data_IF_758811262152
#
_entry.id   IF_758811262152
#
_cell.length_a   1.000
_cell.length_b   1.000
_cell.length_c   1.000
_cell.angle_alpha   90.00
_cell.angle_beta   90.00
_cell.angle_gamma   90.00
#
_symmetry.space_group_name_H-M   'P 1'
#
loop_
_entity.id
_entity.type
_entity.pdbx_description
1 polymer ?
#
# COMPACT_ATOMS: atom_id res chain seq x y z
N UNK A 1 8.87 -27.94 -2.77
CA UNK A 1 9.47 -27.23 -3.91
C UNK A 1 10.08 -26.22 -3.97
N UNK A 2 11.16 -25.85 -4.42
CA UNK A 2 11.86 -24.75 -4.34
C UNK A 2 12.26 -23.19 -5.60
N UNK A 3 12.22 -22.47 -5.23
CA UNK A 3 12.76 -21.65 -6.31
C UNK A 3 14.08 -21.31 -6.34
N UNK A 4 14.72 -20.84 -7.64
CA UNK A 4 16.24 -20.54 -7.35
C UNK A 4 16.71 -19.47 -8.40
N UNK A 5 17.46 -18.44 -7.43
CA UNK A 5 18.70 -17.51 -8.49
C UNK A 5 19.74 -17.95 -8.26
N UNK A 6 20.51 -17.29 -9.41
CA UNK A 6 22.32 -17.19 -8.96
C UNK A 6 22.20 -16.82 -7.71
N UNK A 7 23.96 -16.74 -7.36
CA UNK A 7 24.34 -15.72 -5.94
C UNK A 7 24.38 -14.05 -6.02
N UNK A 8 23.95 -13.44 -5.78
CA UNK A 8 24.81 -12.22 -5.92
C UNK A 8 25.39 -11.84 -4.66
N UNK A 9 26.13 -10.86 -5.08
CA UNK A 9 27.09 -10.41 -4.30
C UNK A 9 26.98 -9.36 -3.45
N UNK A 10 26.54 -9.92 -2.07
CA UNK A 10 26.55 -8.72 -0.70
C UNK A 10 27.27 -8.94 0.57
N UNK A 11 28.84 -9.07 -0.45
CA UNK A 11 29.43 -9.01 1.24
C UNK A 11 29.85 -7.67 1.13
N UNK A 12 29.91 -7.92 2.54
CA UNK A 12 30.47 -6.45 3.13
C UNK A 12 29.90 -5.07 2.85
N UNK A 13 28.60 -5.08 2.10
CA UNK A 13 27.92 -3.92 1.42
C UNK A 13 26.48 -4.06 2.14
N UNK A 14 25.60 -2.58 2.27
CA UNK A 14 24.24 -2.59 2.61
C UNK A 14 23.76 -2.87 1.78
N UNK A 15 22.38 -3.81 2.17
CA UNK A 15 21.05 -4.09 1.38
C UNK A 15 20.20 -4.37 1.93
N UNK A 16 18.74 -3.71 1.43
CA UNK A 16 17.68 -4.18 1.72
C UNK A 16 16.97 -5.62 1.15
N UNK A 17 16.64 -6.63 2.15
CA UNK A 17 15.68 -7.91 1.23
C UNK A 17 14.45 -7.45 2.15
N UNK A 18 13.24 -7.71 0.66
CA UNK A 18 12.20 -7.18 1.09
C UNK A 18 11.24 -8.25 0.48
N UNK A 19 10.07 -8.65 1.22
CA UNK A 19 9.50 -9.79 0.92
C UNK A 19 7.68 -10.16 1.25
N UNK A 20 7.08 -10.48 0.72
CA UNK A 20 5.39 -10.80 1.23
C UNK A 20 5.48 -12.30 1.24
N UNK A 21 5.19 -12.77 2.70
CA UNK A 21 4.61 -13.61 3.06
C UNK A 21 3.75 -14.00 3.24
N UNK A 22 2.58 -15.20 3.08
CA UNK A 22 1.83 -15.40 3.46
C UNK A 22 1.69 -17.16 4.47
N UNK A 23 2.29 -16.97 5.46
CA UNK A 23 2.48 -18.36 6.25
C UNK A 23 1.14 -19.24 6.56
N UNK A 24 0.97 -20.78 6.11
CA UNK A 24 -0.13 -21.43 6.33
C UNK A 24 0.36 -22.54 7.60
N UNK A 25 1.88 -22.47 7.97
CA UNK A 25 2.10 -22.85 9.07
C UNK A 25 3.30 -21.77 9.42
N UNK A 26 2.96 -21.84 10.90
CA UNK A 26 4.50 -21.14 11.75
C UNK A 26 5.10 -21.98 12.65
N UNK A 27 4.56 -23.52 12.62
CA UNK A 27 5.04 -24.60 13.36
C UNK A 27 6.39 -25.13 12.82
N UNK A 28 7.38 -25.29 14.24
CA UNK A 28 9.07 -25.74 13.55
C UNK A 28 9.76 -24.80 13.03
N UNK A 29 10.94 -25.21 12.47
CA UNK A 29 11.25 -24.25 11.39
C UNK A 29 10.64 -23.99 9.88
N UNK A 30 10.58 -23.17 9.49
CA UNK A 30 9.92 -22.57 8.43
C UNK A 30 10.54 -21.62 6.87
N UNK A 31 11.86 -21.97 6.49
CA UNK A 31 12.88 -21.25 5.40
C UNK A 31 12.21 -20.92 4.42
N UNK A 32 12.24 -19.53 4.41
CA UNK A 32 11.35 -18.81 3.34
C UNK A 32 12.92 -17.92 2.47
N UNK A 33 13.84 -17.35 3.19
CA UNK A 33 14.59 -17.56 1.70
C UNK A 33 16.43 -17.61 2.63
N UNK A 34 16.91 -18.26 1.52
CA UNK A 34 18.94 -18.27 2.12
C UNK A 34 19.66 -18.00 0.96
N UNK A 35 21.30 -17.33 1.08
CA UNK A 35 22.13 -17.55 0.55
C UNK A 35 23.11 -18.05 1.12
N UNK A 36 24.23 -19.20 0.77
CA UNK A 36 24.51 -19.70 2.12
C UNK A 36 25.94 -20.03 1.21
N UNK A 37 27.35 -19.62 1.47
CA UNK A 37 28.98 -20.02 0.98
C UNK A 37 28.79 -21.16 2.43
N UNK A 38 29.05 -21.22 3.17
CA UNK A 38 28.59 -22.46 4.63
C UNK A 38 27.98 -22.56 5.38
N UNK A 39 27.37 -23.67 5.61
CA UNK A 39 26.53 -23.41 6.82
C UNK A 39 26.87 -23.74 8.01
N UNK A 40 27.95 -23.66 8.65
CA UNK A 40 28.55 -23.86 9.38
C UNK A 40 29.55 -22.76 9.71
N UNK A 41 29.89 -22.06 8.84
CA UNK A 41 30.76 -21.07 9.36
C UNK A 41 29.92 -19.75 9.73
N UNK A 42 30.06 -19.26 10.66
CA UNK A 42 30.11 -17.63 10.98
C UNK A 42 29.82 -16.75 9.82
N UNK A 43 28.48 -15.86 9.68
CA UNK A 43 28.50 -14.80 8.65
C UNK A 43 28.76 -15.06 7.14
N UNK A 44 28.29 -16.54 7.03
CA UNK A 44 28.47 -17.06 6.09
C UNK A 44 27.21 -17.80 5.14
N UNK A 45 26.49 -17.41 5.71
CA UNK A 45 24.69 -17.77 5.36
C UNK A 45 23.41 -16.89 5.64
N UNK A 46 23.32 -16.19 4.70
CA UNK A 46 22.00 -14.41 5.20
C UNK A 46 21.17 -15.80 4.87
N UNK A 47 20.27 -15.61 5.49
CA UNK A 47 18.66 -16.35 6.08
C UNK A 47 17.62 -15.48 6.57
N UNK A 48 16.54 -16.31 5.77
CA UNK A 48 14.76 -15.60 6.70
C UNK A 48 14.20 -16.82 6.36
N UNK A 49 13.97 -17.27 8.18
CA UNK A 49 13.02 -18.51 8.83
C UNK A 49 12.01 -17.85 9.60
N UNK A 50 11.16 -18.58 9.94
CA UNK A 50 9.70 -18.37 10.92
C UNK A 50 10.70 -19.71 11.53
N UNK A 51 11.24 -19.45 13.27
CA UNK A 51 11.30 -19.94 14.31
C UNK A 51 10.63 -19.90 15.51
N UNK A 52 9.89 -20.81 16.41
CA UNK A 52 9.08 -20.58 17.11
C UNK A 52 8.24 -19.40 17.35
N UNK A 53 7.22 -19.39 15.95
CA UNK A 53 6.53 -18.48 15.24
C UNK A 53 7.12 -16.84 15.24
N UNK A 54 8.16 -16.72 15.24
CA UNK A 54 9.19 -15.04 15.12
C UNK A 54 9.71 -15.08 14.04
N UNK A 55 9.72 -14.24 13.47
CA UNK A 55 11.05 -14.12 12.10
C UNK A 55 12.70 -14.04 13.09
N UNK A 56 13.48 -14.99 12.07
CA UNK A 56 14.85 -14.76 12.16
C UNK A 56 15.38 -14.40 10.76
N UNK A 57 16.55 -13.56 11.20
CA UNK A 57 16.62 -13.22 10.22
C UNK A 57 18.75 -12.63 10.22
N UNK A 58 19.53 -12.98 9.55
CA UNK A 58 20.43 -13.02 9.63
C UNK A 58 21.66 -13.62 9.05
N UNK A 59 23.12 -13.40 9.10
CA UNK A 59 24.20 -14.46 8.73
C UNK A 59 24.39 -15.58 8.91
N UNK A 60 23.84 -16.31 9.50
CA UNK A 60 24.28 -17.40 10.83
C UNK A 60 25.20 -17.20 11.95
N UNK A 61 25.05 -17.97 12.97
CA UNK A 61 25.67 -17.02 14.41
C UNK A 61 25.99 -15.82 14.40
N UNK A 62 24.63 -14.72 13.38
CA UNK A 62 24.77 -13.42 14.15
C UNK A 62 23.40 -13.50 13.32
N UNK A 63 22.51 -13.82 14.36
CA UNK A 63 21.29 -13.57 13.92
C UNK A 63 20.43 -12.83 14.57
N UNK A 64 19.49 -11.89 13.91
CA UNK A 64 18.08 -11.12 14.43
C UNK A 64 17.28 -11.72 14.46
N UNK A 65 16.25 -12.04 15.78
CA UNK A 65 15.42 -12.22 16.04
C UNK A 65 14.18 -10.87 16.17
N UNK A 66 13.11 -10.98 15.66
CA UNK A 66 12.02 -10.75 15.76
C UNK A 66 11.16 -10.71 17.27
N UNK A 67 10.50 -9.49 17.31
CA UNK A 67 9.68 -9.18 18.70
C UNK A 67 8.27 -10.01 18.05
N UNK A 68 7.70 -9.88 17.76
CA UNK A 68 6.52 -10.38 17.28
C UNK A 68 6.24 -11.71 16.69
N UNK A 69 4.81 -12.36 17.28
CA UNK A 69 5.08 -13.63 17.66
C UNK A 69 3.87 -13.21 16.15
N UNK A 70 4.40 -14.03 14.83
CA UNK A 70 3.37 -14.77 13.71
C UNK A 70 2.40 -15.48 14.07
N UNK A 71 1.13 -15.50 13.42
CA UNK A 71 0.28 -16.42 13.31
C UNK A 71 -0.29 -17.37 11.98
N UNK A 72 0.07 -18.13 12.30
CA UNK A 72 -0.94 -19.12 10.81
C UNK A 72 -2.12 -18.48 10.51
N UNK A 73 -2.68 -17.26 10.52
CA UNK A 73 -4.04 -17.12 10.60
C UNK A 73 -4.21 -16.42 8.99
N UNK A 74 -3.90 -17.29 7.81
CA UNK A 74 -4.23 -16.56 6.28
C UNK A 74 -4.31 -15.31 6.14
N UNK A 75 -2.93 -14.45 6.65
CA UNK A 75 -2.58 -13.21 6.34
C UNK A 75 -1.47 -12.93 5.82
N UNK A 76 -1.48 -11.93 4.79
CA UNK A 76 -0.19 -11.34 4.04
C UNK A 76 0.75 -10.69 5.09
N UNK A 77 2.00 -11.13 5.49
CA UNK A 77 3.00 -10.41 6.47
C UNK A 77 4.02 -9.67 4.92
N UNK A 78 4.04 -8.22 5.36
CA UNK A 78 5.29 -6.95 4.32
C UNK A 78 6.03 -8.16 5.40
N UNK A 79 7.31 -8.18 5.15
CA UNK A 79 8.83 -8.52 5.60
C UNK A 79 10.26 -7.90 5.03
N UNK A 80 11.04 -7.11 6.04
CA UNK A 80 11.75 -6.67 5.56
C UNK A 80 13.17 -6.71 6.23
N UNK A 81 14.58 -7.00 6.18
CA UNK A 81 15.94 -7.18 6.42
C UNK A 81 16.59 -5.62 6.00
N UNK A 82 16.87 -5.01 7.10
CA UNK A 82 18.01 -3.81 6.25
C UNK A 82 19.10 -4.18 7.11
N UNK A 83 20.35 -4.44 6.38
CA UNK A 83 21.55 -4.17 6.79
C UNK A 83 22.27 -2.70 6.19
N UNK A 84 22.72 -2.28 7.42
CA UNK A 84 23.46 -1.15 7.24
C UNK A 84 25.03 -1.36 7.47
N UNK A 85 25.70 -1.32 6.54
CA UNK A 85 27.22 -1.88 6.77
C UNK A 85 27.79 -0.77 7.32
N UNK A 86 27.67 0.41 6.85
CA UNK A 86 28.51 1.73 7.23
C UNK A 86 28.00 2.38 9.36
N UNK A 87 26.78 1.60 9.54
CA UNK A 87 26.27 2.01 10.42
C UNK A 87 26.52 0.37 11.48
N UNK A 88 26.96 -0.75 11.17
CA UNK A 88 26.70 -2.14 11.71
C UNK A 88 25.33 -2.43 11.83
N UNK A 89 24.25 -1.71 11.55
CA UNK A 89 22.93 -2.31 11.24
C UNK A 89 22.21 -3.69 10.83
N UNK A 90 21.68 -4.40 11.82
CA UNK A 90 20.39 -5.06 11.11
C UNK A 90 19.03 -4.89 11.93
N UNK A 91 18.13 -4.76 10.66
CA UNK A 91 17.05 -4.32 11.18
C UNK A 91 15.90 -4.97 10.49
N UNK A 92 15.05 -5.76 11.55
CA UNK A 92 13.76 -6.52 11.09
C UNK A 92 12.49 -5.30 10.92
N UNK A 93 11.73 -5.47 9.85
CA UNK A 93 10.56 -4.94 9.35
C UNK A 93 9.04 -6.11 9.35
N UNK A 94 8.16 -5.74 9.85
CA UNK A 94 7.14 -6.67 10.09
C UNK A 94 6.20 -5.57 8.77
N UNK A 95 5.29 -5.63 8.31
CA UNK A 95 4.76 -4.51 8.11
C UNK A 95 4.68 -3.01 8.09
N UNK A 96 5.82 -2.96 7.49
CA UNK A 96 6.68 -1.26 7.61
C UNK A 96 6.63 -0.66 9.02
N UNK A 97 6.62 -1.36 10.00
CA UNK A 97 7.64 -0.87 11.48
C UNK A 97 8.49 -1.58 11.78
N UNK A 98 9.10 -1.35 12.62
CA UNK A 98 10.22 -2.30 12.83
C UNK A 98 9.83 -3.07 14.21
N UNK A 99 10.43 -4.46 13.92
CA UNK A 99 9.92 -5.48 14.64
C UNK A 99 11.17 -5.43 15.71
N UNK A 100 12.46 -5.39 15.23
CA UNK A 100 13.63 -5.55 15.66
C UNK A 100 15.17 -4.91 14.86
N UNK A 101 16.16 -4.52 16.05
CA UNK A 101 17.19 -4.17 15.82
C UNK A 101 18.49 -3.92 16.69
N UNK A 102 19.61 -4.46 15.72
CA UNK A 102 20.92 -4.62 16.62
C UNK A 102 21.87 -3.72 15.50
N UNK A 103 22.54 -2.60 16.92
CA UNK A 103 23.63 -2.08 16.06
C UNK A 103 24.82 -2.12 16.31
N UNK A 104 25.67 -3.47 16.21
CA UNK A 104 26.95 -4.06 16.52
C UNK A 104 27.21 -4.91 15.84
N UNK A 105 26.25 -5.20 14.33
CA UNK A 105 26.51 -6.44 13.96
C UNK A 105 27.71 -6.94 12.72
N UNK A 106 28.56 -7.65 12.94
CA UNK A 106 29.29 -8.14 12.04
C UNK A 106 28.87 -8.10 10.10
N UNK A 107 29.35 -8.05 8.97
CA UNK A 107 29.37 -8.34 7.87
C UNK A 107 28.53 -9.11 7.42
N UNK A 108 27.73 -9.91 6.65
CA UNK A 108 27.25 -11.08 5.91
C UNK A 108 28.86 -10.92 5.00
N UNK A 109 29.62 -12.20 5.10
CA UNK A 109 30.62 -12.67 4.63
C UNK A 109 30.57 -13.56 3.71
N UNK A 110 29.36 -14.29 2.87
CA UNK A 110 29.32 -15.36 1.93
C UNK A 110 29.96 -14.64 0.47
N UNK A 111 30.42 -15.50 -0.16
CA UNK A 111 31.51 -15.30 -1.85
C UNK A 111 30.71 -16.19 -2.85
N UNK A 112 29.77 -17.14 -2.29
CA UNK A 112 29.07 -17.84 -3.26
C UNK A 112 27.70 -18.52 -2.60
N UNK A 113 27.31 -19.28 -3.05
CA UNK A 113 25.93 -19.88 -3.04
C UNK A 113 24.29 -19.57 -3.76
N UNK A 114 23.47 -20.49 -4.45
CA UNK A 114 22.53 -19.94 -4.70
C UNK A 114 21.58 -19.63 -3.96
N UNK A 115 20.73 -18.37 -4.17
CA UNK A 115 19.62 -18.05 -3.16
C UNK A 115 18.43 -18.85 -3.62
N UNK A 116 17.99 -19.34 -2.81
CA UNK A 116 16.82 -19.87 -2.49
C UNK A 116 15.70 -19.58 -1.89
N UNK A 117 14.21 -19.67 -2.32
CA UNK A 117 13.32 -19.08 -1.59
C UNK A 117 12.07 -20.51 -1.27
N UNK A 118 11.76 -20.02 -0.36
CA UNK A 118 11.21 -21.71 0.29
C UNK A 118 11.84 -22.69 0.87
N UNK A 119 13.30 -22.05 1.15
CA UNK A 119 13.76 -23.49 1.47
C UNK A 119 15.47 -22.75 2.29
N UNK A 120 16.24 -23.49 2.79
CA UNK A 120 17.11 -23.06 3.06
C UNK A 120 18.66 -24.25 3.82
N UNK A 121 19.35 -24.36 3.21
CA UNK A 121 20.68 -24.83 3.32
C UNK A 121 20.92 -25.40 4.37
N UNK A 122 20.70 -24.14 5.46
CA UNK A 122 20.75 -24.68 7.26
C UNK A 122 19.43 -25.78 7.81
N UNK A 123 18.76 -25.93 7.08
CA UNK A 123 17.45 -26.90 7.31
C UNK A 123 17.38 -27.99 6.14
N UNK A 124 18.38 -28.50 5.66
CA UNK A 124 17.79 -29.45 4.65
C UNK A 124 16.44 -30.16 4.60
N UNK A 125 16.20 -30.21 5.63
CA UNK A 125 14.81 -30.87 5.34
C UNK A 125 13.46 -30.09 5.92
N UNK A 126 13.52 -28.99 5.75
CA UNK A 126 12.28 -28.31 6.50
C UNK A 126 11.98 -27.52 5.07
N UNK A 127 10.91 -26.77 4.59
CA UNK A 127 10.40 -25.80 3.88
C UNK A 127 9.58 -25.08 4.31
N UNK A 128 9.27 -24.19 3.60
CA UNK A 128 8.22 -22.67 3.97
C UNK A 128 6.53 -23.43 3.71
N UNK A 129 5.83 -23.75 4.27
CA UNK A 129 4.42 -23.68 4.01
C UNK A 129 3.72 -22.59 3.98
N UNK A 130 3.52 -22.54 2.58
CA UNK A 130 2.53 -20.91 2.43
C UNK A 130 2.93 -20.38 1.00
N UNK A 131 2.72 -19.01 0.65
CA UNK A 131 3.12 -18.37 -0.47
C UNK A 131 3.95 -17.20 0.25
N UNK A 132 4.81 -17.06 -1.14
CA UNK A 132 5.75 -16.49 -1.29
C UNK A 132 5.39 -15.33 -2.57
N UNK A 133 5.41 -13.46 -1.93
CA UNK A 133 5.03 -13.02 -3.26
C UNK A 133 6.22 -11.54 -3.15
N UNK A 134 6.25 -11.41 -4.32
CA UNK A 134 7.30 -9.39 -4.46
C UNK A 134 8.28 -9.73 -3.67
N UNK A 135 9.17 -10.71 -3.51
CA UNK A 135 10.66 -10.86 -3.07
C UNK A 135 11.85 -9.98 -4.35
N UNK A 136 12.05 -8.70 -3.09
CA UNK A 136 13.10 -7.75 -3.81
C UNK A 136 14.16 -7.45 -3.16
N UNK A 137 15.26 -7.18 -3.54
CA UNK A 137 16.68 -6.83 -3.21
C UNK A 137 17.11 -5.71 -3.34
N UNK A 138 17.48 -4.89 -2.36
CA UNK A 138 18.11 -3.43 -2.94
C UNK A 138 19.26 -3.18 -2.41
N UNK A 139 20.37 -2.78 -2.98
CA UNK A 139 21.82 -2.80 -3.08
C UNK A 139 22.20 -1.56 -1.94
N UNK A 140 20.90 -0.96 -1.05
CA UNK A 140 21.53 -0.31 -0.07
C UNK A 140 20.59 -0.22 1.10
N UNK A 141 20.85 0.10 1.87
CA UNK A 141 19.74 0.55 3.30
C UNK A 141 18.98 1.16 2.86
N UNK A 142 17.27 0.74 2.92
CA UNK A 142 16.70 2.35 2.61
C UNK A 142 15.61 2.17 3.79
N UNK A 143 15.59 3.74 4.16
CA UNK A 143 15.09 4.36 5.56
C UNK A 143 13.74 3.58 6.34
N UNK A 144 13.26 3.93 7.24
CA UNK A 144 12.00 3.35 7.64
C UNK A 144 10.84 3.90 7.32
N UNK A 145 10.74 5.28 6.50
CA UNK A 145 9.89 5.51 5.32
C UNK A 145 9.71 4.79 4.14
N UNK A 146 10.74 4.78 3.86
CA UNK A 146 10.65 3.91 2.50
C UNK A 146 10.27 2.33 2.95
N UNK A 147 10.32 1.41 3.90
CA UNK A 147 9.99 0.57 4.17
C UNK A 147 8.65 0.97 4.45
N UNK A 148 7.78 1.49 5.63
CA UNK A 148 6.76 1.56 5.62
C UNK A 148 6.12 2.34 4.38
N UNK A 149 6.33 2.78 3.18
CA UNK A 149 5.58 2.93 2.03
C UNK A 149 5.50 1.35 1.08
N UNK A 150 6.47 0.98 1.10
CA UNK A 150 6.75 -0.30 0.28
C UNK A 150 5.72 -1.31 1.18
N UNK A 151 5.44 -1.41 2.55
CA UNK A 151 4.45 -1.79 2.92
C UNK A 151 3.23 -1.37 2.84
N UNK A 152 3.35 -0.53 2.54
CA UNK A 152 1.65 0.28 3.49
C UNK A 152 0.71 0.66 2.13
N UNK A 153 1.56 1.46 1.14
CA UNK A 153 1.11 1.96 -0.45
C UNK A 153 0.71 1.15 -0.98
N UNK A 154 -0.79 1.08 -1.44
CA UNK A 154 -1.12 0.34 -2.49
C UNK A 154 -0.96 1.10 -3.91
N UNK A 155 -0.99 1.80 -4.24
CA UNK A 155 -0.86 2.51 -5.63
C UNK A 155 -0.77 3.93 -5.40
N UNK A 156 0.37 4.39 -6.58
CA UNK A 156 0.29 6.01 -6.83
C UNK A 156 0.29 6.11 -8.01
N UNK A 157 -0.47 6.96 -8.63
CA UNK A 157 -0.44 7.20 -9.94
C UNK A 157 0.11 9.15 -10.15
N UNK A 158 1.22 9.07 -10.50
CA UNK A 158 1.76 10.54 -11.08
C UNK A 158 1.16 10.87 -12.38
N UNK A 159 0.90 10.16 -13.57
CA UNK A 159 0.48 10.43 -14.31
C UNK A 159 1.21 10.96 -15.55
N UNK A 160 2.70 10.97 -15.01
CA UNK A 160 4.10 11.52 -15.75
C UNK A 160 4.89 10.74 -16.46
N UNK A 161 3.97 9.71 -16.54
CA UNK A 161 4.25 8.31 -17.23
C UNK A 161 3.99 8.24 -18.29
N UNK A 162 5.10 7.99 -19.92
CA UNK A 162 4.68 8.01 -21.03
C UNK A 162 2.87 6.63 -21.37
N UNK A 163 2.81 6.13 -20.84
CA UNK A 163 1.62 5.73 -20.17
C UNK A 163 1.44 6.43 -18.77
N UNK A 164 0.26 7.13 -18.62
CA UNK A 164 -0.34 8.03 -17.55
C UNK A 164 -1.09 6.75 -16.75
N UNK A 165 -1.75 5.93 -17.16
CA UNK A 165 -2.23 5.02 -16.54
C UNK A 165 -1.34 3.97 -15.50
N UNK A 166 -0.14 3.75 -15.31
CA UNK A 166 0.79 3.11 -14.94
C UNK A 166 1.09 3.29 -13.62
N UNK A 167 0.86 2.31 -12.48
CA UNK A 167 0.49 2.76 -11.30
C UNK A 167 2.65 2.36 -11.06
N UNK A 168 2.59 3.27 -10.57
CA UNK A 168 3.94 3.88 -9.83
C UNK A 168 4.23 3.54 -8.52
N UNK A 169 3.18 3.04 -7.84
CA UNK A 169 3.46 2.21 -6.27
C UNK A 169 3.74 0.87 -6.97
N UNK A 170 4.08 0.06 -5.82
CA UNK A 170 4.80 -0.93 -5.32
C UNK A 170 3.87 -2.49 -6.01
N UNK A 171 2.86 -2.11 -6.19
CA UNK A 171 1.71 -3.44 -6.97
C UNK A 171 1.99 -3.54 -8.16
N UNK A 172 2.14 -2.04 -8.94
CA UNK A 172 1.74 -2.41 -10.53
C UNK A 172 0.53 -2.68 -10.81
N UNK A 173 -0.48 -2.15 -10.07
CA UNK A 173 -2.07 -2.19 -10.37
C UNK A 173 -2.40 -1.26 -11.43
N UNK A 174 -1.83 -1.69 -12.81
CA UNK A 174 -1.97 -0.25 -13.80
C UNK A 174 -3.44 -0.13 -14.17
N UNK A 175 -4.01 1.04 -14.28
CA UNK A 175 -5.01 1.28 -14.88
C UNK A 175 -5.44 1.30 -16.17
N UNK A 176 -6.28 1.34 -16.45
CA UNK A 176 -7.48 1.47 -18.17
C UNK A 176 -7.89 2.75 -17.91
N UNK A 177 -8.11 3.66 -18.89
CA UNK A 177 -8.85 4.84 -19.62
C UNK A 177 -10.08 4.04 -20.42
N UNK A 178 -11.72 4.63 -19.64
CA UNK A 178 -12.58 4.68 -20.23
C UNK A 178 -13.04 5.87 -21.11
N UNK A 179 -13.07 5.98 -22.25
CA UNK A 179 -13.73 7.39 -23.06
C UNK A 179 -13.39 8.75 -22.44
N UNK A 180 -12.58 9.20 -23.00
CA UNK A 180 -12.45 10.54 -23.47
C UNK A 180 -11.46 11.54 -22.32
N UNK A 181 -10.35 10.77 -21.70
CA UNK A 181 -9.72 10.91 -20.91
C UNK A 181 -8.62 11.12 -21.26
N UNK A 182 -7.81 12.14 -21.14
CA UNK A 182 -6.35 12.49 -22.00
C UNK A 182 -5.40 13.38 -20.98
N UNK A 183 -4.37 13.18 -21.55
CA UNK A 183 -3.17 13.50 -20.59
C UNK A 183 -3.04 15.52 -20.90
N UNK A 184 -2.31 15.80 -19.83
CA UNK A 184 -2.54 17.26 -19.94
C UNK A 184 -1.47 18.11 -18.63
N UNK A 185 -1.26 19.14 -18.81
CA UNK A 185 0.11 19.89 -17.70
C UNK A 185 -0.90 19.52 -16.71
N UNK A 186 -0.31 18.92 -15.00
CA UNK A 186 -0.83 18.98 -14.04
C UNK A 186 -0.62 20.29 -13.00
N UNK A 187 -0.73 19.92 -11.68
CA UNK A 187 -0.63 19.96 -10.78
C UNK A 187 1.34 20.09 -10.18
N UNK A 188 2.08 19.43 -10.64
CA UNK A 188 2.92 18.82 -10.69
C UNK A 188 3.55 17.45 -12.03
N UNK A 189 4.04 18.24 -13.06
CA UNK A 189 4.23 17.67 -14.24
C UNK A 189 3.39 17.48 -14.94
N UNK A 190 2.40 16.66 -15.57
CA UNK A 190 1.55 16.09 -16.40
C UNK A 190 0.55 15.08 -15.42
N UNK A 191 -0.98 15.44 -15.52
CA UNK A 191 -2.19 14.94 -15.09
C UNK A 191 -2.88 14.74 -16.21
N UNK A 192 -4.16 13.90 -15.57
CA UNK A 192 -5.47 13.35 -16.86
C UNK A 192 -6.74 14.19 -16.70
N UNK A 193 -7.07 14.09 -17.50
CA UNK A 193 -8.63 15.45 -18.05
C UNK A 193 -9.50 14.64 -18.01
N UNK A 194 -10.84 14.44 -17.09
CA UNK A 194 -11.40 14.21 -17.61
C UNK A 194 -12.82 14.97 -18.37
N UNK A 195 -14.31 14.55 -19.11
CA UNK A 195 -14.47 15.13 -20.16
C UNK A 195 -16.35 14.91 -19.90
N UNK A 196 -16.90 15.80 -21.06
CA UNK A 196 -18.46 15.85 -20.16
C UNK A 196 -19.44 14.54 -20.82
N UNK A 197 -19.21 14.15 -21.61
CA UNK A 197 -20.09 13.54 -22.35
C UNK A 197 -20.44 12.02 -22.20
N UNK A 198 -20.51 11.40 -20.49
CA UNK A 198 -20.53 9.92 -20.08
C UNK A 198 -19.31 9.21 -19.90
N UNK A 199 -19.58 8.68 -19.20
CA UNK A 199 -18.46 7.78 -18.62
C UNK A 199 -17.13 8.26 -18.70
N UNK A 200 -16.61 9.03 -18.42
CA UNK A 200 -14.84 9.28 -19.07
C UNK A 200 -14.57 8.90 -17.39
N UNK A 201 -13.73 8.58 -17.24
CA UNK A 201 -12.93 7.48 -16.26
C UNK A 201 -11.95 6.62 -16.60
N UNK A 202 -11.12 6.56 -15.32
CA UNK A 202 -10.04 5.34 -15.35
C UNK A 202 -10.36 4.47 -14.26
N UNK A 203 -10.17 3.37 -14.57
CA UNK A 203 -10.49 1.77 -13.72
C UNK A 203 -9.13 1.26 -13.50
N UNK A 204 -9.27 0.46 -11.97
CA UNK A 204 -8.26 -0.06 -11.47
C UNK A 204 -9.31 -1.63 -11.53
N UNK A 205 -8.49 -2.49 -12.28
CA UNK A 205 -9.26 -4.18 -12.14
C UNK A 205 -8.37 -4.74 -11.00
N UNK A 206 -9.61 -5.81 -10.44
CA UNK A 206 -9.02 -6.62 -9.59
C UNK A 206 -8.29 -6.40 -8.22
N UNK A 207 -9.53 -5.52 -8.01
CA UNK A 207 -8.93 -4.45 -6.49
C UNK A 207 -9.89 -5.53 -5.76
N UNK A 208 -9.18 -5.87 -4.08
CA UNK A 208 -10.24 -6.63 -3.15
C UNK A 208 -10.99 -4.76 -2.26
N UNK A 209 -11.88 -5.83 -2.29
CA UNK A 209 -13.03 -4.77 -1.57
C UNK A 209 -11.99 -4.30 -0.14
N UNK A 210 -12.39 -2.57 0.09
CA UNK A 210 -11.24 -1.85 0.40
C UNK A 210 -11.37 -2.43 2.35
N UNK A 211 -12.39 -2.84 2.93
CA UNK A 211 -12.63 -3.62 4.02
C UNK A 211 -12.28 -5.24 4.25
N UNK A 212 -12.28 -5.78 3.39
CA UNK A 212 -12.12 -7.42 3.23
C UNK A 212 -10.51 -7.75 4.45
N UNK A 213 -10.39 -8.91 5.06
CA UNK A 213 -12.01 -9.00 6.06
C UNK A 213 -12.17 -8.87 7.10
N UNK A 214 -11.78 -6.95 7.43
CA UNK A 214 -12.46 -6.83 8.90
C UNK A 214 -12.28 -5.06 9.00
N UNK A 215 -12.80 -4.20 7.89
CA UNK A 215 -12.96 -2.99 7.76
C UNK A 215 -12.14 -2.38 8.03
N UNK A 216 -10.64 -2.62 7.28
CA UNK A 216 -8.99 -2.29 7.07
C UNK A 216 -9.34 -0.52 7.60
N UNK A 217 -8.32 0.37 7.66
CA UNK A 217 -8.01 1.50 7.85
C UNK A 217 -7.04 1.60 6.66
N UNK A 218 -7.83 2.71 5.80
CA UNK A 218 -7.06 2.99 4.05
C UNK A 218 -7.11 4.58 3.81
N UNK A 219 -6.37 5.47 3.18
CA UNK A 219 -6.13 6.44 2.82
C UNK A 219 -6.49 6.88 1.16
N UNK A 220 -7.26 7.51 0.55
CA UNK A 220 -7.56 7.95 -0.38
C UNK A 220 -6.65 9.93 -0.43
N UNK A 221 -6.30 10.02 -1.37
CA UNK A 221 -5.73 11.38 -1.90
C UNK A 221 -5.04 11.82 -3.08
N UNK A 222 -5.37 12.86 -3.65
CA UNK A 222 -5.42 13.53 -5.13
C UNK A 222 -5.77 14.55 -5.26
N UNK A 223 -4.87 15.66 -6.09
CA UNK A 223 -4.78 16.81 -6.74
C UNK A 223 -6.61 16.83 -7.50
N UNK A 224 -7.14 17.83 -7.42
CA UNK A 224 -8.22 17.80 -8.40
C UNK A 224 -8.18 19.40 -8.91
N UNK A 225 -8.64 19.51 -10.18
CA UNK A 225 -8.65 20.94 -11.03
C UNK A 225 -10.07 21.06 -11.50
N UNK A 226 -11.43 21.11 -10.70
CA UNK A 226 -12.64 20.86 -10.83
C UNK A 226 -12.63 21.86 -12.71
N UNK A 227 -13.38 21.98 -13.24
CA UNK A 227 -13.73 22.83 -14.72
C UNK A 227 -15.30 23.12 -14.21
N UNK A 228 -16.30 22.17 -13.76
CA UNK A 228 -17.52 22.11 -13.38
C UNK A 228 -17.66 21.40 -12.00
N UNK A 229 -18.57 21.76 -11.44
CA UNK A 229 -18.98 21.79 -9.49
C UNK A 229 -20.49 21.08 -9.37
N UNK A 230 -21.21 21.14 -10.29
CA UNK A 230 -22.34 20.74 -10.61
C UNK A 230 -22.54 19.35 -10.26
N UNK A 231 -21.29 18.36 -9.15
CA UNK A 231 -21.62 17.47 -9.28
C UNK A 231 -20.82 16.20 -9.38
N UNK A 232 -20.70 15.13 -9.75
CA UNK A 232 -19.92 14.13 -10.00
C UNK A 232 -18.86 13.51 -9.04
N UNK A 233 -18.71 12.16 -9.15
CA UNK A 233 -17.79 10.77 -8.28
C UNK A 233 -16.30 11.14 -8.74
N UNK A 234 -15.42 11.44 -8.04
CA UNK A 234 -14.49 11.30 -8.00
C UNK A 234 -13.69 9.96 -7.60
N UNK A 235 -14.13 9.05 -7.11
CA UNK A 235 -14.04 7.77 -5.97
C UNK A 235 -15.28 6.89 -5.82
N UNK A 236 -15.23 6.04 -6.99
CA UNK A 236 -15.89 4.91 -7.15
C UNK A 236 -15.78 3.54 -6.19
N UNK A 237 -16.06 3.01 -5.59
CA UNK A 237 -15.92 1.80 -4.92
C UNK A 237 -16.84 0.64 -4.71
N UNK A 238 -17.03 0.23 -6.00
CA UNK A 238 -18.35 -0.52 -6.03
C UNK A 238 -19.20 -2.10 -5.17
N UNK A 239 -18.25 -2.59 -4.12
CA UNK A 239 -18.88 -3.03 -3.06
C UNK A 239 -19.76 -2.21 -2.35
N UNK A 240 -19.56 -1.22 -2.17
CA UNK A 240 -19.98 0.02 -0.60
C UNK A 240 -21.26 0.41 -1.94
N UNK A 241 -21.39 0.29 -3.13
CA UNK A 241 -22.35 0.81 -4.32
C UNK A 241 -22.35 2.08 -4.05
N UNK A 242 -21.48 2.29 -3.53
CA UNK A 242 -21.65 4.54 -3.75
C UNK A 242 -20.20 5.04 -3.76
N UNK A 243 -20.17 6.06 -4.00
CA UNK A 243 -18.90 6.72 -4.66
C UNK A 243 -18.58 7.30 -2.72
N UNK A 244 -17.16 7.06 -2.67
CA UNK A 244 -16.48 7.34 -1.70
C UNK A 244 -16.02 8.63 -1.32
N UNK A 245 -15.72 8.86 -2.41
CA UNK A 245 -15.50 10.50 -2.66
C UNK A 245 -15.97 11.39 -3.48
N UNK A 246 -16.88 12.67 -3.80
CA UNK A 246 -17.07 13.06 -4.43
C UNK A 246 -17.88 14.90 -4.26
N UNK A 247 -18.82 14.95 -5.37
CA UNK A 247 -18.89 16.66 -5.21
C UNK A 247 -20.78 16.43 -5.18
N UNK A 248 -21.18 17.36 -4.24
CA UNK A 248 -22.59 17.67 -4.04
C UNK A 248 -22.73 18.43 -5.96
N UNK A 249 -24.15 18.62 -5.68
CA UNK A 249 -24.60 19.40 -6.82
C UNK A 249 -24.29 20.93 -6.58
N UNK A 250 -24.27 21.75 -5.35
CA UNK A 250 -23.46 22.80 -5.16
C UNK A 250 -21.72 22.77 -5.16
N UNK A 251 -20.92 21.96 -5.30
CA UNK A 251 -19.90 21.98 -5.41
C UNK A 251 -19.20 21.90 -4.10
N UNK A 252 -19.66 21.30 -2.96
CA UNK A 252 -18.98 20.86 -1.62
C UNK A 252 -18.34 19.62 -2.15
N UNK A 253 -17.00 19.60 -1.54
CA UNK A 253 -16.33 18.03 -1.21
C UNK A 253 -17.02 17.17 -0.54
N UNK A 254 -16.83 15.72 -0.52
CA UNK A 254 -17.72 15.16 0.03
C UNK A 254 -16.85 13.64 0.37
N UNK A 255 -16.79 12.84 1.48
CA UNK A 255 -16.21 11.97 2.23
C UNK A 255 -17.39 11.21 2.72
N UNK A 256 -18.02 9.86 1.87
CA UNK A 256 -19.20 8.73 2.55
C UNK A 256 -18.97 7.44 2.09
N UNK A 257 -19.10 6.47 3.41
CA UNK A 257 -19.36 5.51 3.20
C UNK A 257 -20.64 4.73 3.85
N UNK A 258 -21.10 3.29 3.78
CA UNK A 258 -22.06 2.68 4.46
C UNK A 258 -21.25 1.95 5.38
N UNK A 259 -22.01 2.29 6.59
CA UNK A 259 -21.22 1.07 7.84
C UNK A 259 -21.81 -0.04 7.43
N UNK A 260 -21.48 -1.19 8.28
CA UNK A 260 -21.68 -2.75 7.54
C UNK A 260 -22.95 -2.94 8.78
N UNK A 261 -23.45 -3.84 7.96
CA UNK A 261 -24.67 -4.73 9.00
C UNK A 261 -23.81 -5.10 10.64
N UNK A 262 -24.74 -4.71 11.65
CA UNK A 262 -26.51 -4.73 10.89
C UNK A 262 -27.02 -3.10 11.15
N UNK A 263 -25.89 -2.36 11.21
CA UNK A 263 -26.46 -0.89 11.62
C UNK A 263 -26.31 -0.19 10.01
N UNK A 264 -26.02 -0.64 9.23
CA UNK A 264 -26.28 -0.46 7.75
C UNK A 264 -27.01 1.20 7.27
N UNK A 265 -26.23 1.81 7.83
CA UNK A 265 -26.52 3.46 7.32
C UNK A 265 -25.34 4.17 6.52
N UNK A 266 -26.14 4.92 6.02
CA UNK A 266 -24.66 6.02 5.07
C UNK A 266 -25.02 7.18 6.18
N UNK A 267 -23.34 7.13 5.93
CA UNK A 267 -22.61 8.42 6.36
C UNK A 267 -22.02 9.30 6.00
N UNK A 268 -21.54 10.65 5.81
CA UNK A 268 -20.87 11.63 5.19
C UNK A 268 -20.27 12.87 5.91
N UNK A 269 -19.01 13.00 5.65
CA UNK A 269 -18.59 14.25 6.18
C UNK A 269 -18.80 15.22 4.65
N UNK A 270 -19.75 16.34 4.72
CA UNK A 270 -19.99 17.05 3.80
C UNK A 270 -18.34 18.43 4.54
N UNK A 271 -17.49 18.60 3.41
CA UNK A 271 -16.52 19.82 3.37
C UNK A 271 -16.52 21.22 3.07
N UNK A 272 -15.97 21.90 2.51
CA UNK A 272 -16.24 23.29 2.63
C UNK A 272 -16.64 22.99 0.28
N UNK A 273 -16.44 24.21 -0.03
CA UNK A 273 -16.79 24.24 -1.42
C UNK A 273 -15.76 24.14 -2.43
N UNK A 274 -15.47 23.52 -3.98
CA UNK A 274 -14.53 23.38 -4.40
C UNK A 274 -14.80 24.94 -5.30
N UNK A 275 -13.66 25.50 -5.35
CA UNK A 275 -13.71 26.88 -6.64
C UNK A 275 -13.42 25.51 -7.85
N UNK A 276 -13.91 26.19 -9.21
CA UNK A 276 -13.59 26.18 -10.29
C UNK A 276 -12.31 26.62 -10.80
N UNK A 277 -11.73 25.42 -11.67
CA UNK A 277 -10.57 26.58 -12.32
C UNK A 277 -8.90 26.65 -11.00
N UNK A 278 -9.53 25.88 -10.27
CA UNK A 278 -8.24 25.64 -9.27
C UNK A 278 -8.03 24.69 -8.59
N UNK A 279 -6.81 24.42 -8.32
CA UNK A 279 -6.24 23.46 -7.97
C UNK A 279 -6.66 22.87 -6.04
N UNK A 280 -6.75 21.92 -6.19
CA UNK A 280 -7.11 21.50 -4.42
C UNK A 280 -6.63 20.28 -4.55
N UNK A 281 -5.96 19.92 -3.53
CA UNK A 281 -6.06 18.66 -2.95
C UNK A 281 -6.94 17.98 -1.87
N UNK A 282 -7.66 17.22 -2.25
CA UNK A 282 -8.42 16.05 -1.65
C UNK A 282 -8.53 15.18 -1.02
N UNK A 283 -7.85 14.58 0.00
CA UNK A 283 -8.06 13.18 0.20
C UNK A 283 -9.35 12.13 1.98
N UNK A 284 -9.21 11.87 1.72
CA UNK A 284 -9.74 10.95 2.65
C UNK A 284 -9.30 9.86 3.42
N UNK A 285 -8.96 9.32 5.09
CA UNK A 285 -8.69 8.42 5.93
C UNK A 285 -9.91 7.72 6.51
N UNK A 286 -9.69 6.72 7.09
CA UNK A 286 -10.68 6.17 7.59
C UNK A 286 -9.51 4.78 8.39
N UNK A 287 -9.65 4.87 9.89
CA UNK A 287 -9.56 3.78 10.69
C UNK A 287 -10.80 3.44 11.57
N UNK A 288 -10.85 2.03 12.21
CA UNK A 288 -11.89 1.93 13.49
C UNK A 288 -11.72 2.74 14.80
N UNK A 289 -10.73 3.17 14.55
CA UNK A 289 -9.95 4.31 15.50
C UNK A 289 -10.70 5.80 15.93
N UNK A 290 -10.19 6.07 14.52
CA UNK A 290 -10.73 7.69 14.69
C UNK A 290 -11.78 8.23 13.63
N UNK A 291 -12.14 7.22 12.90
CA UNK A 291 -13.34 7.08 12.00
C UNK A 291 -13.22 7.39 10.50
N UNK A 292 -14.21 7.98 9.34
CA UNK A 292 -13.69 8.35 8.57
C UNK A 292 -13.93 10.05 8.51
N UNK A 293 -12.61 10.47 7.90
CA UNK A 293 -11.92 12.01 7.75
C UNK A 293 -11.88 12.63 6.75
N UNK A 294 -12.43 14.05 6.60
CA UNK A 294 -12.31 14.43 5.23
C UNK A 294 -11.30 15.62 5.35
N UNK A 295 -10.39 15.80 4.24
CA UNK A 295 -9.39 16.54 4.42
C UNK A 295 -9.56 18.01 2.72
N UNK A 296 -9.07 18.68 2.71
CA UNK A 296 -9.09 20.26 1.91
C UNK A 296 -7.94 20.45 2.10
N UNK A 297 -6.92 20.43 1.11
CA UNK A 297 -5.71 21.16 1.11
C UNK A 297 -4.74 20.95 2.59
N UNK A 298 -4.86 19.10 3.03
CA UNK A 298 -4.02 19.37 4.59
C UNK A 298 -5.15 19.65 5.27
N UNK A 299 -6.39 20.02 5.41
CA UNK A 299 -6.42 20.40 6.61
C UNK A 299 -7.72 19.42 6.85
N UNK A 300 -8.04 19.42 7.85
CA UNK A 300 -9.33 18.39 8.43
C UNK A 300 -10.69 19.29 8.03
N UNK A 301 -11.67 18.83 7.12
CA UNK A 301 -13.15 19.21 7.25
C UNK A 301 -14.04 18.78 8.58
N UNK A 302 -13.62 17.26 8.75
CA UNK A 302 -14.79 17.03 10.04
C UNK A 302 -14.31 15.40 9.93
N UNK A 303 -15.09 14.81 11.02
CA UNK A 303 -14.89 13.13 11.03
C UNK A 303 -16.68 12.83 11.36
N UNK A 304 -16.31 11.70 10.54
CA UNK A 304 -17.81 11.21 11.98
C UNK A 304 -17.00 9.73 12.70
N UNK A 305 -17.35 9.75 13.90
CA UNK A 305 -16.17 9.05 14.81
C UNK A 305 -17.22 7.99 14.96
N UNK A 306 -16.57 6.46 15.62
CA UNK A 306 -17.33 5.39 15.90
C UNK A 306 -18.21 4.27 14.84
N UNK A 307 -17.41 4.74 13.66
CA UNK A 307 -17.64 3.73 12.82
C UNK A 307 -16.70 3.04 13.12
N UNK A 308 -17.46 1.67 13.39
CA UNK A 308 -16.59 0.22 13.72
C UNK A 308 -16.49 -0.39 12.35
N UNK A 309 -17.30 -0.52 11.47
CA UNK A 309 -17.32 -1.38 10.24
C UNK A 309 -17.65 -0.51 9.10
N UNK A 310 -17.64 -0.90 8.00
CA UNK A 310 -18.02 -0.53 6.42
C UNK A 310 -18.65 -1.70 5.59
N UNK A 311 -19.11 -1.67 4.92
CA UNK A 311 -19.40 -2.54 3.99
C UNK A 311 -18.51 -3.16 3.14
N UNK A 312 -17.97 -4.71 3.14
CA UNK A 312 -16.99 -5.26 2.26
C UNK A 312 -17.67 -6.62 2.15
N UNK A 313 -17.04 -7.02 1.06
CA UNK A 313 -16.91 -8.63 0.71
C UNK A 313 -15.29 -8.68 0.37
N UNK A 314 -15.59 -10.49 -0.36
CA UNK A 314 -14.33 -11.18 -0.74
C UNK A 314 -14.04 -10.66 -2.39
N UNK A 315 -14.77 -10.46 -3.13
CA UNK A 315 -15.02 -10.00 -4.52
C UNK A 315 -13.56 -9.26 -4.43
N UNK A 316 -13.25 -9.51 -5.83
CA UNK A 316 -12.29 -8.26 -6.80
C UNK A 316 -13.04 -7.29 -7.57
N UNK A 317 -13.36 -6.23 -7.13
CA UNK A 317 -14.13 -4.89 -7.89
C UNK A 317 -13.14 -4.39 -8.71
N UNK A 318 -13.69 -3.45 -9.54
CA UNK A 318 -13.03 -2.40 -10.05
C UNK A 318 -13.04 -1.23 -9.34
N UNK A 319 -12.25 -0.08 -9.22
CA UNK A 319 -12.44 1.34 -8.89
C UNK A 319 -12.86 2.01 -9.84
N UNK A 320 -13.33 2.75 -9.60
CA UNK A 320 -13.04 3.86 -10.75
C UNK A 320 -13.06 5.43 -10.25
N UNK A 321 -12.21 6.13 -11.27
CA UNK A 321 -11.68 7.26 -10.61
C UNK A 321 -12.00 8.56 -11.48
N UNK A 322 -13.37 9.54 -10.98
CA UNK A 322 -13.38 10.91 -11.90
C UNK A 322 -15.17 10.27 -12.14
N UNK A 323 -15.60 9.10 -12.09
CA UNK A 323 -17.09 8.62 -12.13
C UNK A 323 -17.16 8.11 -10.70
N UNK A 324 -19.10 8.64 -10.66
CA UNK A 324 -19.77 7.83 -9.77
C UNK A 324 -20.85 7.36 -10.26
N UNK A 325 -21.50 5.76 -10.82
CA UNK A 325 -22.69 5.70 -10.95
C UNK A 325 -23.92 6.69 -11.11
N UNK A 326 -25.29 6.16 -10.40
CA UNK A 326 -26.27 6.70 -10.13
C UNK A 326 -25.92 6.87 -8.41
N UNK A 327 -26.43 8.49 -8.34
CA UNK A 327 -26.22 9.09 -7.15
C UNK A 327 -27.44 7.89 -6.25
N UNK A 328 -26.29 7.43 -4.92
CA UNK A 328 -26.62 6.70 -3.92
C UNK A 328 -27.34 7.72 -2.89
N UNK A 329 -26.40 8.38 -2.34
CA UNK A 329 -26.67 9.36 -1.14
C UNK A 329 -26.27 11.09 -1.48
N UNK A 330 -25.15 11.18 -0.73
CA UNK A 330 -24.94 12.81 -0.92
C UNK A 330 -24.28 12.92 -2.34
N UNK A 331 -23.13 12.71 -2.42
CA UNK A 331 -22.35 12.42 -3.62
C UNK A 331 -22.85 11.92 -5.30
N UNK A 332 -23.50 13.66 -5.97
CA UNK A 332 -23.96 13.31 -7.22
C UNK A 332 -23.49 12.38 -8.38
N UNK A 333 -23.75 11.53 -8.60
CA UNK A 333 -24.13 10.38 -10.23
C UNK A 333 -23.31 11.21 -11.18
N UNK A 334 -22.62 10.49 -12.08
CA UNK A 334 -21.71 11.00 -13.27
C UNK A 334 -20.58 11.25 -12.80
N UNK A 335 -19.86 11.45 -14.09
CA UNK A 335 -18.31 11.33 -14.53
C UNK A 335 -18.21 12.81 -13.86
N UNK A 336 -16.52 13.17 -12.94
CA UNK A 336 -15.97 14.39 -12.83
C UNK A 336 -15.74 14.86 -13.92
N UNK A 337 -15.61 16.50 -14.13
CA UNK A 337 -15.55 17.26 -14.76
C UNK A 337 -14.18 18.22 -14.68
N UNK A 338 -13.04 17.88 -15.09
CA UNK A 338 -11.74 18.48 -14.69
C UNK A 338 -10.68 17.86 -14.73
N UNK A 339 -9.11 18.19 -14.49
CA UNK A 339 -8.22 17.84 -14.45
C UNK A 339 -8.17 16.77 -12.53
N UNK A 340 -7.34 15.38 -12.63
CA UNK A 340 -6.96 15.18 -11.45
C UNK A 340 -5.39 15.01 -11.78
N UNK A 341 -4.62 14.52 -10.56
CA UNK A 341 -3.19 14.51 -10.84
C UNK A 341 -2.87 13.54 -9.03
N UNK A 342 -1.26 13.01 -9.37
CA UNK A 342 -1.03 12.69 -8.27
C UNK A 342 -1.95 11.75 -7.06
N UNK A 343 -2.30 10.26 -7.84
CA UNK A 343 -3.26 9.94 -6.81
C UNK A 343 -3.00 8.84 -6.44
N UNK A 344 -3.19 9.16 -4.92
CA UNK A 344 -2.27 8.07 -3.96
C UNK A 344 -3.96 6.81 -3.25
N UNK A 345 -3.18 5.73 -3.04
CA UNK A 345 -4.30 4.56 -2.57
C UNK A 345 -2.99 4.55 -1.04
N UNK A 346 -3.10 4.03 0.48
CA UNK A 346 -2.80 3.26 0.97
C UNK A 346 -3.50 2.76 1.96
N UNK A 347 -2.95 1.40 2.39
CA UNK A 347 -3.97 0.57 3.31
C UNK A 347 -3.65 0.86 5.07
N UNK A 348 -3.36 1.95 5.08
CA UNK A 348 -3.47 3.05 6.67
C UNK A 348 -3.86 4.05 6.41
N UNK A 349 -4.45 4.77 8.01
CA UNK A 349 -4.48 6.01 7.94
C UNK A 349 -3.38 6.93 7.95
N UNK A 350 -3.52 7.26 7.18
CA UNK A 350 -2.36 8.38 6.97
C UNK A 350 -2.23 9.55 8.51
N UNK A 351 -1.73 9.87 9.00
CA UNK A 351 -1.64 10.82 9.81
C UNK A 351 -1.80 12.52 9.06
N UNK A 352 -2.45 13.71 10.07
CA UNK A 352 -2.87 14.94 10.09
C UNK A 352 -1.35 15.43 8.90
N UNK A 353 -0.04 14.87 9.68
CA UNK A 353 1.33 15.75 9.19
C UNK A 353 1.42 14.81 7.63
N UNK A 354 1.51 13.87 7.54
CA UNK A 354 1.21 13.03 5.83
C UNK A 354 0.64 13.59 5.59
N UNK A 355 -0.67 13.60 5.26
CA UNK A 355 -2.19 14.51 4.74
C UNK A 355 -1.54 15.89 4.31
N UNK A 356 -1.30 16.76 4.99
CA UNK A 356 -0.29 18.03 4.65
C UNK A 356 0.87 17.81 4.03
N UNK A 357 1.95 16.84 4.08
CA UNK A 357 2.78 16.51 3.25
C UNK A 357 2.42 16.41 1.76
N UNK A 358 1.24 15.65 1.19
CA UNK A 358 1.06 15.25 0.30
C UNK A 358 0.24 16.91 -0.41
N UNK A 359 -0.16 17.26 0.28
CA UNK A 359 -1.10 18.45 -0.04
C UNK A 359 0.14 19.86 -0.31
N UNK A 360 0.85 19.75 0.01
CA UNK A 360 1.67 20.83 0.14
C UNK A 360 3.61 20.80 -1.10
N UNK A 361 2.91 19.70 -2.11
CA UNK A 361 3.82 19.29 -3.16
C UNK A 361 3.78 20.35 -3.86
#
# INVERSE_FOLDING_TARGET
MSVVSPYFNLNSVSFTFEIWIYPTSVTNDQPIFSQCTCTTCTNQCLFLIIRSSKLYMGFNFNDLTGSTTLVASSVWYHVAFVYNYQTSQQIIYLDGVQDAIRSTSTSYLGTNGTMYFGYSLLLPSNYFSGYIDNAQLTTRAKSAAEILVDATQVFYYSFDQPNPYYDNGPNRLNATSIQNVASTSGHVGQAVRFTTTSSSYIQINYWPSLGWPSSKPFTFAMWIYATSVSGGGLLYTPPNGISLLGLTNSGQIVAQLQEASPVNIWQAVIGGFIPVNTWKHVACTFSVTNGLILYLNGVSQGSINGILTYYWTSGLYYIYIGYAGSQAYIVNGGSFQGTMDEFYAYRRELSATEILALASV
#
